data_IF_348351583537
#
_entry.id   IF_348351583537
#
_cell.length_a   1.000
_cell.length_b   1.000
_cell.length_c   1.000
_cell.angle_alpha   90.00
_cell.angle_beta   90.00
_cell.angle_gamma   90.00
#
_symmetry.space_group_name_H-M   'P 1'
#
loop_
_entity.id
_entity.type
_entity.pdbx_description
1 polymer ?
#
# COMPACT_ATOMS: atom_id res chain seq x y z
N UNK A 1 -6.79 9.86 -7.09
CA UNK A 1 -6.36 8.44 -6.52
C UNK A 1 -5.51 7.39 -7.62
N UNK A 2 -4.73 6.53 -7.62
CA UNK A 2 -3.78 5.97 -8.26
C UNK A 2 -4.40 4.72 -8.14
N UNK A 3 -4.24 3.87 -9.18
CA UNK A 3 -4.91 2.24 -9.72
C UNK A 3 -3.35 1.62 -10.33
N UNK A 4 -2.96 0.56 -9.98
CA UNK A 4 -1.85 0.07 -10.80
C UNK A 4 -1.30 -0.98 -10.22
N UNK A 5 -0.79 -1.85 -11.01
CA UNK A 5 0.13 -3.15 -10.51
C UNK A 5 1.61 -2.41 -9.80
N UNK A 6 2.28 -2.98 -9.01
CA UNK A 6 3.72 -2.68 -8.22
C UNK A 6 4.11 -3.98 -8.09
N UNK A 7 4.95 -4.09 -8.83
CA UNK A 7 6.39 -5.43 -8.99
C UNK A 7 7.23 -4.82 -8.23
N UNK A 8 7.88 -5.58 -7.39
CA UNK A 8 9.25 -5.33 -6.18
C UNK A 8 10.02 -6.49 -6.28
N UNK A 9 11.10 -6.40 -6.85
CA UNK A 9 12.29 -7.47 -6.99
C UNK A 9 12.94 -7.94 -5.34
N UNK A 10 13.98 -8.74 -5.51
CA UNK A 10 14.33 -9.42 -4.35
C UNK A 10 15.99 -8.66 -4.29
N UNK A 11 16.18 -8.22 -2.45
CA UNK A 11 16.73 -7.03 -2.23
C UNK A 11 16.38 -5.94 -1.76
N UNK A 12 14.79 -5.51 -2.24
CA UNK A 12 14.73 -4.14 -2.25
C UNK A 12 13.80 -4.06 -0.69
N UNK A 13 14.51 -2.21 -0.58
CA UNK A 13 13.93 -1.52 0.81
C UNK A 13 13.31 -0.45 0.48
N UNK A 14 12.46 -0.02 0.77
CA UNK A 14 11.86 1.12 0.72
C UNK A 14 11.88 2.10 2.01
N UNK A 15 12.48 2.71 2.39
CA UNK A 15 12.71 3.47 3.02
C UNK A 15 11.38 4.23 3.81
N UNK A 16 11.40 4.46 5.14
CA UNK A 16 9.95 5.08 6.12
C UNK A 16 10.09 6.58 5.26
N UNK A 17 8.20 6.45 4.44
CA UNK A 17 8.03 7.34 4.33
C UNK A 17 6.74 7.71 4.41
N UNK A 18 6.13 8.60 4.14
CA UNK A 18 4.60 8.98 4.45
C UNK A 18 3.92 9.44 2.39
N UNK A 19 2.53 9.31 2.88
CA UNK A 19 1.92 9.61 1.89
C UNK A 19 1.57 11.04 1.56
N UNK A 20 1.14 11.71 0.62
CA UNK A 20 1.10 13.36 0.29
C UNK A 20 0.21 13.76 1.01
N UNK A 21 -1.18 12.85 1.67
CA UNK A 21 -2.69 12.82 1.96
C UNK A 21 -3.03 12.07 2.44
N UNK A 22 -4.12 12.51 3.71
CA UNK A 22 -4.59 11.67 4.77
C UNK A 22 -5.82 11.33 3.95
N UNK A 23 -6.61 11.81 2.87
CA UNK A 23 -7.85 12.15 1.93
C UNK A 23 -8.09 10.54 1.13
N UNK A 24 -7.00 9.42 1.33
CA UNK A 24 -7.08 8.10 0.45
C UNK A 24 -6.53 6.74 1.80
N UNK A 25 -7.58 6.07 1.54
CA UNK A 25 -6.79 4.69 2.09
C UNK A 25 -6.26 3.90 0.82
N UNK A 26 -5.32 3.18 1.28
CA UNK A 26 -4.22 2.57 0.32
C UNK A 26 -4.44 1.20 0.31
N UNK A 27 -5.20 0.04 -0.92
CA UNK A 27 -6.02 -1.12 -0.84
C UNK A 27 -4.49 -1.53 -1.68
N UNK A 28 -3.83 -3.33 -1.17
CA UNK A 28 -2.93 -3.54 -1.90
C UNK A 28 -3.96 -5.08 -1.75
N UNK A 29 -4.33 -6.18 -3.06
CA UNK A 29 -4.11 -6.83 -3.10
C UNK A 29 -3.14 -8.10 -3.78
N UNK A 30 -2.96 -8.79 -2.94
CA UNK A 30 -1.55 -9.68 -3.10
C UNK A 30 -2.35 -10.72 -4.46
N UNK A 31 -1.14 -10.20 -5.55
CA UNK A 31 -1.54 -11.20 -6.62
C UNK A 31 -0.06 -11.83 -6.35
N UNK A 32 0.95 -11.80 -6.77
CA UNK A 32 2.08 -13.21 -6.78
C UNK A 32 2.70 -12.93 -5.31
N UNK A 33 2.55 -13.38 -4.52
CA UNK A 33 3.67 -13.35 -2.85
C UNK A 33 4.56 -14.23 -2.46
N UNK A 34 5.77 -14.06 -2.66
CA UNK A 34 6.56 -15.06 -2.14
C UNK A 34 6.11 -15.42 -0.54
N UNK A 35 6.52 -16.82 -0.37
CA UNK A 35 6.16 -17.55 1.02
C UNK A 35 6.51 -16.60 2.18
N UNK A 36 7.70 -16.03 2.06
CA UNK A 36 8.77 -15.79 3.25
C UNK A 36 9.20 -14.02 2.47
N UNK A 37 9.86 -13.73 3.39
CA UNK A 37 10.48 -12.25 3.05
C UNK A 37 9.48 -10.91 2.54
N UNK A 38 8.84 -11.08 2.25
CA UNK A 38 8.05 -9.50 2.03
C UNK A 38 7.25 -9.26 3.08
N UNK A 39 7.31 -7.95 3.83
CA UNK A 39 6.45 -7.55 4.34
C UNK A 39 6.27 -5.99 4.27
N UNK A 40 5.39 -5.14 4.92
CA UNK A 40 5.32 -4.23 5.05
C UNK A 40 5.11 -3.30 6.81
N UNK A 41 5.97 -2.63 6.96
CA UNK A 41 5.35 -1.78 8.19
C UNK A 41 4.82 -0.66 7.48
N UNK A 42 3.61 -0.02 8.93
CA UNK A 42 2.60 1.10 9.17
C UNK A 42 2.87 0.71 10.42
N UNK A 43 3.22 2.53 10.86
CA UNK A 43 3.36 2.66 12.21
C UNK A 43 3.94 1.96 13.14
N UNK A 44 3.52 1.33 13.89
CA UNK A 44 4.39 0.56 14.94
C UNK A 44 3.91 -1.06 14.45
N UNK A 45 3.11 -0.87 13.34
CA UNK A 45 2.36 -2.72 13.02
C UNK A 45 2.81 -3.37 11.35
N UNK A 46 3.57 -4.48 11.55
CA UNK A 46 4.15 -5.10 10.79
C UNK A 46 3.28 -6.02 10.56
N UNK A 47 2.64 -6.16 8.65
CA UNK A 47 1.98 -7.15 8.03
C UNK A 47 2.50 -7.42 6.99
N UNK A 48 1.97 -8.44 6.77
CA UNK A 48 1.98 -9.24 5.29
C UNK A 48 1.23 -9.81 4.23
N UNK A 49 1.69 -9.80 2.99
CA UNK A 49 0.22 -10.10 1.97
C UNK A 49 -0.28 -11.31 1.81
N UNK A 50 -1.09 -11.93 1.71
CA UNK A 50 -1.64 -13.04 1.15
C UNK A 50 -2.42 -12.96 -0.60
N UNK A 51 -1.49 -14.07 -1.18
CA UNK A 51 -2.57 -14.05 -2.57
C UNK A 51 -3.93 -14.03 -2.30
N UNK A 52 -4.71 -13.28 -3.00
CA UNK A 52 -6.41 -12.96 -3.45
C UNK A 52 -6.60 -12.62 -2.02
N UNK A 53 -6.23 -11.93 -1.30
CA UNK A 53 -6.36 -11.22 0.15
C UNK A 53 -5.83 -9.83 0.07
N UNK A 54 -6.43 -9.18 0.66
CA UNK A 54 -6.55 -7.35 0.87
C UNK A 54 -6.01 -6.72 1.77
N UNK A 55 -5.16 -6.33 1.62
CA UNK A 55 -4.47 -5.63 3.02
C UNK A 55 -4.77 -3.95 2.59
N UNK A 56 -5.74 -3.20 3.67
CA UNK A 56 -5.75 -2.08 3.55
C UNK A 56 -4.89 -1.09 4.65
N UNK A 57 -4.43 -0.65 4.41
CA UNK A 57 -3.77 0.77 5.33
C UNK A 57 -4.31 2.42 4.99
N UNK A 58 -3.68 2.67 5.80
CA UNK A 58 -3.92 4.56 5.55
C UNK A 58 -2.38 4.91 5.20
N UNK A 59 -1.80 5.18 4.00
CA UNK A 59 -0.62 5.54 3.73
C UNK A 59 -0.06 6.84 3.78
N UNK A 60 -0.69 7.20 4.53
CA UNK A 60 -0.47 9.16 5.39
C UNK A 60 0.32 9.13 6.74
N UNK A 61 0.18 7.76 6.87
CA UNK A 61 1.20 7.26 7.94
C UNK A 61 2.22 6.72 7.71
N UNK A 62 3.49 7.04 8.80
CA UNK A 62 5.09 6.20 8.37
C UNK A 62 5.19 4.86 7.84
N UNK A 63 5.20 4.61 6.86
CA UNK A 63 5.31 3.51 6.45
C UNK A 63 6.60 3.02 5.56
N UNK A 64 6.70 1.65 5.41
CA UNK A 64 7.92 1.01 5.21
C UNK A 64 8.22 -0.27 4.34
N UNK A 65 8.85 -0.87 3.48
CA UNK A 65 8.11 -1.91 3.08
C UNK A 65 9.96 -2.56 2.66
N UNK A 66 9.96 -3.89 2.64
CA UNK A 66 11.01 -4.40 2.51
C UNK A 66 10.56 -5.92 1.65
N UNK A 67 11.31 -6.59 0.30
CA UNK A 67 11.28 -7.79 -0.49
C UNK A 67 12.59 -8.33 -0.45
N UNK A 68 12.80 -9.23 1.03
CA UNK A 68 14.25 -9.81 1.19
C UNK A 68 14.26 -11.19 0.78
N UNK A 69 13.01 -11.68 -0.08
CA UNK A 69 12.51 -12.80 -0.93
C UNK A 69 13.37 -13.49 -1.95
N UNK A 70 13.61 -14.40 -2.67
CA UNK A 70 14.20 -14.89 -3.34
C UNK A 70 13.67 -14.47 -4.93
N UNK A 71 11.87 -14.56 -4.38
CA UNK A 71 11.65 -14.18 -5.95
C UNK A 71 10.54 -12.76 -5.99
N UNK A 72 10.23 -11.88 -7.09
CA UNK A 72 9.84 -10.74 -7.06
C UNK A 72 8.16 -11.08 -6.31
N UNK A 73 7.56 -10.27 -5.90
CA UNK A 73 6.19 -9.75 -5.27
C UNK A 73 5.55 -8.98 -6.37
N UNK A 74 4.36 -9.59 -6.67
CA UNK A 74 3.59 -8.12 -7.39
C UNK A 74 2.02 -8.50 -6.68
N UNK A 75 1.96 -6.94 -6.61
CA UNK A 75 0.24 -6.67 -6.07
C UNK A 75 0.10 -5.59 -6.97
N UNK A 76 -1.59 -5.66 -6.70
CA UNK A 76 -2.56 -4.49 -7.09
C UNK A 76 -2.55 -3.38 -5.99
N UNK A 77 -2.59 -2.41 -6.53
CA UNK A 77 -2.54 -0.89 -5.74
C UNK A 77 -3.70 -0.24 -6.15
N UNK A 78 -4.48 -0.33 -5.24
CA UNK A 78 -6.15 0.73 -5.35
C UNK A 78 -6.52 1.81 -3.69
N UNK A 79 -6.08 2.67 -4.60
CA UNK A 79 -6.46 4.33 -3.48
C UNK A 79 -7.90 4.16 -3.52
N UNK A 80 -8.65 3.89 -2.11
CA UNK A 80 -9.85 4.66 -1.97
C UNK A 80 -10.10 5.87 -1.26
N UNK A 81 -10.78 6.94 -1.78
CA UNK A 81 -11.11 7.76 -0.43
C UNK A 81 -11.24 7.35 0.73
N UNK A 82 -10.66 8.58 1.64
CA UNK A 82 -11.28 7.85 3.29
C UNK A 82 -12.58 8.32 3.17
N UNK A 83 -13.31 7.27 4.25
CA UNK A 83 -14.91 6.79 3.90
C UNK A 83 -15.51 8.23 4.23
N UNK A 84 -15.06 8.87 5.49
CA UNK A 84 -15.64 10.17 6.60
C UNK A 84 -15.87 11.46 5.17
N UNK A 85 -14.59 11.02 4.03
CA UNK A 85 -15.10 12.44 3.53
C UNK A 85 -16.26 12.58 2.43
N UNK A 86 -17.84 13.21 2.76
CA UNK A 86 -18.32 13.35 1.98
C UNK A 86 -18.51 13.21 0.56
N UNK A 87 -19.44 13.36 0.18
CA UNK A 87 -19.65 13.31 -1.27
C UNK A 87 -19.41 15.10 -1.82
N UNK A 88 -19.34 15.66 -1.31
CA UNK A 88 -19.23 17.44 -1.18
C UNK A 88 -17.28 17.50 -1.54
N UNK A 89 -16.94 17.46 -0.61
CA UNK A 89 -15.56 17.02 0.01
C UNK A 89 -14.57 16.21 -1.53
N UNK A 90 -15.17 14.87 -1.39
CA UNK A 90 -14.61 14.16 -2.65
C UNK A 90 -14.92 15.01 -4.32
N UNK A 91 -15.56 16.12 -4.59
CA UNK A 91 -15.66 16.40 -5.68
C UNK A 91 -15.21 17.86 -5.76
N UNK A 92 -14.77 18.27 -4.48
CA UNK A 92 -13.96 19.82 -4.72
C UNK A 92 -12.81 19.68 -4.49
N UNK A 93 -12.20 18.63 -3.57
CA UNK A 93 -10.70 18.70 -3.33
C UNK A 93 -9.51 18.70 -4.50
N UNK A 94 -8.70 19.23 -4.57
CA UNK A 94 -7.47 19.32 -5.51
C UNK A 94 -7.00 18.32 -5.87
N UNK A 95 -6.70 17.61 -7.06
CA UNK A 95 -5.55 16.60 -7.07
C UNK A 95 -4.42 16.64 -6.77
N UNK A 96 -3.82 15.46 -6.30
CA UNK A 96 -2.66 15.58 -5.83
C UNK A 96 -1.93 14.79 -6.22
#
# INVERSE_FOLDING_TARGET
LSIKYSIMHPGTHVWPHTGPTNCRLRMHLGLVIPKEGCRIRCAQENRYWEEGKVLIFDDSFEHEVWQDAESYRLIFIVDVWHPELTAQQRRTLPAI
#
